data_IF_819881101234
#
_entry.id   IF_819881101234
#
_cell.length_a   1.000
_cell.length_b   1.000
_cell.length_c   1.000
_cell.angle_alpha   90.00
_cell.angle_beta   90.00
_cell.angle_gamma   90.00
#
_symmetry.space_group_name_H-M   'P 1'
#
loop_
_entity.id
_entity.type
_entity.pdbx_description
1 polymer ?
#
# COMPACT_ATOMS: atom_id res chain seq x y z
N UNK A 1 28.15 -12.56 -1.89
CA UNK A 1 26.99 -12.17 -1.17
C UNK A 1 26.15 -11.37 -2.14
N UNK A 2 25.27 -11.34 -2.07
CA UNK A 2 23.76 -10.82 -2.65
C UNK A 2 23.76 -9.45 -3.19
N UNK A 3 23.91 -8.76 -3.62
CA UNK A 3 23.50 -7.40 -4.42
C UNK A 3 21.77 -7.18 -4.51
N UNK A 4 21.36 -6.39 -3.76
CA UNK A 4 19.86 -5.85 -4.03
C UNK A 4 19.33 -4.47 -3.26
N UNK A 5 18.12 -3.82 -3.89
CA UNK A 5 18.34 -2.80 -3.63
C UNK A 5 17.52 -3.03 -1.95
N UNK A 6 17.11 -1.92 -1.07
CA UNK A 6 16.81 -1.59 -0.38
C UNK A 6 14.95 -0.74 -0.54
N UNK A 7 14.46 -1.60 -0.95
CA UNK A 7 12.97 -0.86 -1.60
C UNK A 7 11.36 -1.04 -0.03
N UNK A 8 11.33 0.35 -0.46
CA UNK A 8 9.84 0.09 0.31
C UNK A 8 8.81 -0.96 0.26
N UNK A 9 8.57 -1.35 -0.93
CA UNK A 9 8.24 -2.68 -1.52
C UNK A 9 8.52 -3.86 -1.60
N UNK A 10 9.59 -3.82 -1.08
CA UNK A 10 9.85 -5.05 -0.34
C UNK A 10 9.15 -5.90 1.03
N UNK A 11 9.06 -4.29 2.23
CA UNK A 11 8.39 -4.56 3.17
C UNK A 11 6.94 -5.39 3.26
N UNK A 12 6.20 -4.78 2.12
CA UNK A 12 4.79 -5.06 1.96
C UNK A 12 4.86 -6.83 1.14
N UNK A 13 5.79 -7.03 0.30
CA UNK A 13 6.11 -8.24 -0.14
C UNK A 13 6.07 -9.30 0.31
N UNK A 14 7.25 -9.12 1.84
CA UNK A 14 7.18 -9.67 2.94
C UNK A 14 6.36 -10.10 3.75
N UNK A 15 5.46 -8.67 4.09
CA UNK A 15 4.20 -8.92 4.57
C UNK A 15 2.84 -10.07 4.15
N UNK A 16 3.13 -9.78 2.79
CA UNK A 16 2.01 -10.62 1.60
C UNK A 16 2.53 -11.92 2.05
N UNK A 17 3.72 -12.29 2.07
CA UNK A 17 3.99 -13.72 1.61
C UNK A 17 4.33 -14.43 2.88
N UNK A 18 4.31 -13.50 3.86
CA UNK A 18 5.02 -14.55 5.45
C UNK A 18 3.61 -14.45 6.48
N UNK A 19 2.81 -13.04 6.24
CA UNK A 19 1.66 -12.49 7.24
C UNK A 19 0.55 -12.08 6.25
N UNK A 20 -0.52 -12.38 5.01
CA UNK A 20 -0.84 -12.72 3.97
C UNK A 20 -1.95 -12.89 4.54
N UNK A 21 -2.74 -13.44 6.03
CA UNK A 21 -3.66 -13.35 6.74
C UNK A 21 -3.83 -12.47 8.02
N UNK A 22 -2.91 -11.69 8.33
CA UNK A 22 -3.17 -11.03 9.59
C UNK A 22 -4.39 -10.11 9.12
N UNK A 23 -4.45 -10.10 10.09
CA UNK A 23 -5.83 -8.42 10.12
C UNK A 23 -5.23 -7.04 10.20
N UNK A 24 -5.43 -6.90 9.17
CA UNK A 24 -5.30 -4.65 9.42
C UNK A 24 -6.85 -4.32 9.25
N UNK A 25 -7.33 -3.29 10.51
CA UNK A 25 -8.64 -3.07 10.98
C UNK A 25 -8.39 -1.67 10.92
N UNK A 26 -9.37 -0.87 10.54
CA UNK A 26 -9.06 0.72 10.43
C UNK A 26 -11.12 1.47 10.87
N UNK A 27 -10.50 2.37 11.64
CA UNK A 27 -11.33 3.13 11.99
C UNK A 27 -12.15 4.28 11.19
N UNK A 28 -12.98 4.04 10.20
CA UNK A 28 -13.17 5.41 8.98
C UNK A 28 -13.85 6.19 9.75
N UNK A 29 -14.10 7.68 8.48
CA UNK A 29 -14.49 8.54 9.09
C UNK A 29 -15.89 8.77 9.25
N UNK A 30 -16.85 8.09 8.89
CA UNK A 30 -17.82 7.53 9.03
C UNK A 30 -18.66 6.29 10.38
N UNK A 31 -17.94 6.44 10.64
CA UNK A 31 -17.93 5.73 12.33
C UNK A 31 -17.76 4.19 11.93
N UNK A 32 -17.46 3.41 10.58
CA UNK A 32 -17.77 2.48 10.08
C UNK A 32 -16.24 1.74 10.43
N UNK A 33 -16.38 0.11 10.55
CA UNK A 33 -14.95 -0.44 10.66
C UNK A 33 -14.67 -0.99 9.37
N UNK A 34 -13.67 -1.02 8.93
CA UNK A 34 -12.76 -1.73 7.69
C UNK A 34 -12.15 -2.39 8.03
N UNK A 35 -12.38 -3.72 7.62
CA UNK A 35 -10.83 -4.93 8.01
C UNK A 35 -10.74 -5.50 6.61
N UNK A 36 -9.31 -6.18 6.82
CA UNK A 36 -9.01 -6.62 5.36
C UNK A 36 -7.87 -7.16 6.08
N UNK A 37 -6.79 -8.03 5.25
CA UNK A 37 -5.54 -8.94 5.18
C UNK A 37 -4.44 -7.97 4.73
N UNK A 38 -3.23 -8.19 5.65
CA UNK A 38 -2.04 -7.85 4.01
C UNK A 38 -1.86 -8.49 2.74
N UNK A 39 -2.29 -9.73 2.29
CA UNK A 39 -2.86 -10.23 1.41
C UNK A 39 -3.91 -9.24 0.49
N UNK A 40 -4.73 -8.97 1.05
CA UNK A 40 -5.98 -8.63 -0.01
C UNK A 40 -5.61 -7.06 0.03
N UNK A 41 -4.67 -6.33 1.12
CA UNK A 41 -4.25 -4.85 0.66
C UNK A 41 -3.09 -4.47 -0.10
N UNK A 42 -2.50 -5.94 -0.40
CA UNK A 42 -1.51 -5.96 -1.13
C UNK A 42 -1.42 -5.67 -2.95
N UNK A 43 -3.05 -6.57 -2.91
CA UNK A 43 -3.86 -6.43 -4.30
C UNK A 43 -3.90 -4.69 -4.80
N UNK A 44 -4.96 -4.32 -3.69
CA UNK A 44 -5.28 -3.02 -3.73
C UNK A 44 -4.12 -2.19 -4.34
N UNK A 45 -3.12 -1.97 -3.39
CA UNK A 45 -1.58 -1.31 -3.66
C UNK A 45 -1.03 -1.63 -4.99
N UNK A 46 -1.31 -3.08 -5.84
CA UNK A 46 -0.80 -2.86 -6.89
C UNK A 46 -1.97 -2.10 -7.96
N UNK A 47 -3.12 -2.61 -7.73
CA UNK A 47 -4.17 -1.60 -8.44
C UNK A 47 -4.20 -0.11 -8.52
N UNK A 48 -3.52 0.34 -6.94
CA UNK A 48 -3.25 2.30 -6.99
C UNK A 48 -2.08 2.21 -7.60
N UNK A 49 -0.94 1.62 -7.71
CA UNK A 49 0.22 1.80 -8.38
C UNK A 49 0.05 1.61 -10.13
N UNK A 50 -0.59 0.57 -10.53
CA UNK A 50 -1.19 0.83 -11.80
C UNK A 50 -2.06 1.99 -12.62
N UNK A 51 -3.15 1.94 -11.41
CA UNK A 51 -3.57 3.34 -11.51
C UNK A 51 -2.94 4.79 -11.80
N UNK A 52 -2.16 5.06 -10.68
CA UNK A 52 -1.11 6.19 -11.02
C UNK A 52 -0.36 6.16 -12.11
N UNK A 53 0.38 4.95 -12.17
CA UNK A 53 0.67 4.59 -13.79
C UNK A 53 0.14 5.33 -15.12
N UNK A 54 -0.93 4.91 -15.26
CA UNK A 54 -1.96 5.31 -16.24
C UNK A 54 -2.13 6.78 -16.50
N UNK A 55 -2.63 7.35 -14.72
CA UNK A 55 -2.65 8.80 -15.05
C UNK A 55 -1.44 9.66 -14.60
N UNK A 56 -0.55 8.86 -15.52
CA UNK A 56 0.81 9.66 -15.77
C UNK A 56 1.71 10.23 -14.88
N UNK A 57 1.84 9.20 -13.85
CA UNK A 57 2.74 9.94 -12.50
C UNK A 57 4.00 8.74 -13.07
N UNK A 58 4.93 9.88 -13.42
CA UNK A 58 6.52 9.51 -12.99
C UNK A 58 7.14 9.37 -12.27
N UNK A 59 8.39 8.62 -12.09
CA UNK A 59 9.51 8.13 -11.25
C UNK A 59 9.83 10.00 -11.14
N UNK A 60 9.95 10.20 -9.69
CA UNK A 60 10.48 11.44 -9.37
C UNK A 60 9.07 12.46 -8.95
N UNK A 61 7.66 12.39 -9.34
CA UNK A 61 6.38 13.06 -9.42
C UNK A 61 6.36 13.12 -7.47
N UNK A 62 5.46 14.06 -7.35
CA UNK A 62 4.80 13.67 -6.00
C UNK A 62 3.39 13.58 -5.99
N UNK A 63 3.06 12.83 -4.94
CA UNK A 63 1.69 12.39 -4.62
C UNK A 63 1.28 12.50 -3.45
N UNK A 64 0.14 13.72 -3.23
CA UNK A 64 0.04 14.47 -2.31
C UNK A 64 -0.87 13.60 -1.32
N UNK A 65 -1.23 13.86 0.51
CA UNK A 65 -1.93 13.16 1.07
C UNK A 65 -2.66 14.42 2.10
N UNK A 66 -4.13 14.17 2.15
CA UNK A 66 -4.33 14.44 3.09
C UNK A 66 -5.10 13.71 3.52
N UNK A 67 -4.80 12.78 4.49
CA UNK A 67 -5.86 11.51 5.15
C UNK A 67 -5.63 11.10 6.41
N UNK A 68 -6.49 10.67 7.14
CA UNK A 68 -6.29 9.83 8.30
C UNK A 68 -5.38 8.73 7.99
N UNK A 69 -5.50 7.93 9.64
CA UNK A 69 -4.34 6.19 9.49
C UNK A 69 -5.93 5.62 9.59
N UNK A 70 -6.25 5.63 7.82
CA UNK A 70 -7.17 4.52 7.58
C UNK A 70 -6.37 3.47 6.69
N UNK A 71 -7.49 2.32 5.86
CA UNK A 71 -6.52 1.42 4.81
C UNK A 71 -5.94 2.13 3.75
N UNK A 72 -6.75 3.05 3.09
CA UNK A 72 -6.64 3.55 2.10
C UNK A 72 -5.22 4.29 2.12
N UNK A 73 -5.14 5.13 3.27
CA UNK A 73 -3.78 5.90 3.78
C UNK A 73 -2.51 4.81 3.84
N UNK A 74 -2.82 3.62 4.69
CA UNK A 74 -1.89 2.65 4.37
C UNK A 74 -1.46 2.30 3.26
N UNK A 75 -2.38 1.65 2.25
CA UNK A 75 -2.45 0.89 0.37
C UNK A 75 -1.55 2.50 -0.18
N UNK A 76 -1.70 3.83 0.22
CA UNK A 76 -1.07 4.88 -1.17
C UNK A 76 0.56 4.67 -0.56
N UNK A 77 0.93 4.94 0.96
CA UNK A 77 2.32 4.73 0.90
C UNK A 77 3.24 3.58 0.61
N UNK A 78 2.39 2.08 -0.32
CA UNK A 78 3.51 1.40 -0.61
C UNK A 78 3.05 1.57 -2.25
N UNK A 79 1.85 2.09 -2.64
CA UNK A 79 1.53 2.37 -4.33
C UNK A 79 2.67 3.28 -4.69
N UNK A 80 2.70 4.50 -4.25
CA UNK A 80 3.34 5.46 -4.52
C UNK A 80 4.95 5.26 -4.47
N UNK A 81 5.19 4.41 -3.43
CA UNK A 81 6.82 4.03 -3.58
C UNK A 81 7.28 3.04 -4.40
N UNK A 82 6.44 2.22 -4.74
CA UNK A 82 6.51 0.47 -5.24
C UNK A 82 6.39 0.04 -6.87
#
# INVERSE_FOLDING_TARGET
>A
MMDRPLLISDLLRFARRNHGGVELVSAMADGSVHRTTYGEAYGRVCQLGHALRRLGVEPGDRVATLAWNDYRHFEIYFAVSG
#
